data_IF_367457351974
#
_entry.id   IF_367457351974
#
_cell.length_a   1.000
_cell.length_b   1.000
_cell.length_c   1.000
_cell.angle_alpha   90.00
_cell.angle_beta   90.00
_cell.angle_gamma   90.00
#
_symmetry.space_group_name_H-M   'P 1'
#
loop_
_entity.id
_entity.type
_entity.pdbx_description
1 polymer ?
#
# COMPACT_ATOMS: atom_id res chain seq x y z
N UNK A 1 -115.23 -16.73 98.96
CA UNK A 1 -113.74 -16.00 98.87
C UNK A 1 -112.63 -16.85 98.71
N UNK A 2 -111.62 -15.77 97.78
CA UNK A 2 -110.31 -16.41 97.87
C UNK A 2 -109.60 -17.20 96.74
N UNK A 3 -109.51 -16.21 95.48
CA UNK A 3 -108.47 -16.22 94.38
C UNK A 3 -107.03 -15.73 95.48
N UNK A 4 -105.88 -16.38 95.10
CA UNK A 4 -105.41 -16.04 93.58
C UNK A 4 -103.89 -17.22 93.07
N UNK A 5 -103.98 -16.96 91.56
CA UNK A 5 -102.76 -17.98 90.84
C UNK A 5 -101.59 -18.24 90.98
N UNK A 6 -101.02 -19.15 90.29
CA UNK A 6 -100.47 -20.08 89.90
C UNK A 6 -99.74 -19.75 87.86
N UNK A 7 -98.52 -19.63 87.70
CA UNK A 7 -97.82 -19.22 86.59
C UNK A 7 -98.28 -20.11 85.18
N UNK A 8 -98.11 -19.59 83.80
CA UNK A 8 -98.40 -19.72 82.74
C UNK A 8 -96.90 -20.73 82.40
N UNK A 9 -96.38 -21.48 81.84
CA UNK A 9 -95.25 -22.20 81.64
C UNK A 9 -94.79 -21.83 79.68
N UNK A 10 -93.81 -21.23 79.79
CA UNK A 10 -93.40 -21.15 78.61
C UNK A 10 -93.19 -21.76 77.15
N UNK A 11 -93.05 -21.36 76.07
CA UNK A 11 -93.00 -21.68 74.88
C UNK A 11 -91.29 -21.81 74.48
N UNK A 12 -90.68 -23.20 74.47
CA UNK A 12 -89.12 -23.15 74.19
C UNK A 12 -88.95 -23.22 72.80
N UNK A 13 -88.16 -22.43 72.25
CA UNK A 13 -87.62 -22.22 70.94
C UNK A 13 -86.79 -23.12 70.90
N UNK A 14 -87.09 -23.76 69.71
CA UNK A 14 -86.49 -24.95 68.92
C UNK A 14 -84.79 -24.28 68.12
N UNK A 15 -84.06 -23.26 68.63
CA UNK A 15 -83.23 -22.61 68.46
C UNK A 15 -81.89 -23.71 68.27
N UNK A 16 -81.46 -24.94 68.81
CA UNK A 16 -80.57 -25.92 68.78
C UNK A 16 -80.45 -26.31 67.22
N UNK A 17 -81.62 -26.62 66.67
CA UNK A 17 -81.93 -27.32 65.49
C UNK A 17 -81.73 -26.45 64.07
N UNK A 18 -82.28 -25.50 64.65
CA UNK A 18 -82.42 -23.97 63.52
C UNK A 18 -80.56 -23.41 63.56
N UNK A 19 -79.72 -23.46 64.47
CA UNK A 19 -78.79 -22.85 64.80
C UNK A 19 -77.32 -23.93 63.88
N UNK A 20 -78.05 -25.48 64.10
CA UNK A 20 -77.29 -26.39 63.65
C UNK A 20 -77.39 -26.48 61.92
N UNK A 21 -78.80 -26.05 61.27
CA UNK A 21 -78.84 -26.22 60.06
C UNK A 21 -78.49 -24.65 59.23
N UNK A 22 -78.01 -23.59 60.06
CA UNK A 22 -77.84 -22.37 59.86
C UNK A 22 -75.68 -22.64 59.72
N UNK A 23 -74.98 -23.47 60.27
CA UNK A 23 -73.49 -23.94 60.42
C UNK A 23 -73.83 -24.59 59.17
N UNK A 24 -74.14 -25.83 58.82
CA UNK A 24 -74.40 -26.50 57.78
C UNK A 24 -74.66 -25.61 56.48
N UNK A 25 -75.34 -24.85 56.13
CA UNK A 25 -75.81 -23.88 55.39
C UNK A 25 -74.67 -23.07 54.75
N UNK A 26 -74.09 -23.22 55.89
CA UNK A 26 -72.57 -21.67 55.79
C UNK A 26 -71.30 -23.00 55.66
N UNK A 27 -71.55 -24.08 55.74
CA UNK A 27 -70.21 -24.97 55.35
C UNK A 27 -70.76 -25.40 54.32
N UNK A 28 -71.92 -25.64 54.05
CA UNK A 28 -72.07 -25.70 52.06
C UNK A 28 -71.97 -24.69 51.79
N UNK A 29 -72.29 -23.81 51.71
CA UNK A 29 -72.13 -22.71 51.04
C UNK A 29 -70.04 -22.11 51.04
N UNK A 30 -69.60 -21.61 52.22
CA UNK A 30 -68.35 -22.20 51.46
C UNK A 30 -67.23 -23.33 51.05
N UNK A 31 -67.87 -24.38 50.74
CA UNK A 31 -67.51 -25.26 49.84
C UNK A 31 -68.21 -24.81 48.35
N UNK A 32 -69.01 -24.77 47.94
CA UNK A 32 -69.40 -24.25 46.71
C UNK A 32 -68.27 -22.86 46.15
N UNK A 33 -68.41 -21.63 47.32
CA UNK A 33 -67.56 -20.75 47.01
C UNK A 33 -65.89 -21.02 46.86
N UNK A 34 -65.55 -22.42 47.46
CA UNK A 34 -64.45 -22.98 46.57
C UNK A 34 -63.89 -23.63 46.14
N UNK A 35 -65.12 -24.42 45.47
CA UNK A 35 -65.64 -25.10 44.28
C UNK A 35 -66.04 -24.70 42.71
N UNK A 36 -66.42 -23.16 43.18
CA UNK A 36 -66.60 -22.03 42.22
C UNK A 36 -65.67 -21.81 41.48
N UNK A 37 -64.40 -20.95 42.14
CA UNK A 37 -63.47 -20.46 41.49
C UNK A 37 -62.42 -21.05 40.78
N UNK A 38 -61.81 -22.45 40.87
CA UNK A 38 -61.54 -23.50 39.73
C UNK A 38 -62.32 -23.64 38.90
N UNK A 39 -63.56 -23.46 39.01
CA UNK A 39 -64.63 -24.00 37.40
C UNK A 39 -64.78 -23.00 37.25
N UNK A 40 -64.37 -21.65 37.34
CA UNK A 40 -64.36 -20.01 36.68
C UNK A 40 -63.55 -19.68 36.29
N UNK A 41 -62.28 -20.33 36.54
CA UNK A 41 -60.69 -19.93 35.99
C UNK A 41 -60.86 -20.93 35.01
N UNK A 42 -61.09 -22.62 35.17
CA UNK A 42 -61.12 -23.54 34.11
C UNK A 42 -62.29 -23.19 33.04
N UNK A 43 -63.40 -22.63 33.42
CA UNK A 43 -64.41 -21.98 32.05
C UNK A 43 -64.05 -21.09 31.12
N UNK A 44 -63.19 -20.06 32.17
CA UNK A 44 -62.39 -19.01 31.40
C UNK A 44 -61.26 -19.38 30.48
N UNK A 45 -60.40 -20.07 30.98
CA UNK A 45 -59.56 -20.87 30.08
C UNK A 45 -60.01 -21.77 29.37
N UNK A 46 -60.94 -22.47 29.52
CA UNK A 46 -61.66 -23.31 28.38
C UNK A 46 -62.19 -22.80 27.10
N UNK A 47 -62.99 -21.07 27.32
CA UNK A 47 -63.52 -20.29 26.61
C UNK A 47 -62.52 -19.65 25.48
N UNK A 48 -61.37 -19.37 26.45
CA UNK A 48 -60.40 -18.55 25.54
C UNK A 48 -60.08 -19.83 24.56
N UNK A 49 -60.15 -21.18 25.08
CA UNK A 49 -59.24 -22.21 24.25
C UNK A 49 -60.35 -22.22 22.66
N UNK A 50 -61.97 -21.83 23.52
CA UNK A 50 -63.04 -22.38 22.27
C UNK A 50 -62.88 -21.03 21.22
N UNK A 51 -62.44 -20.15 21.52
CA UNK A 51 -62.18 -18.88 21.08
C UNK A 51 -61.23 -18.91 20.00
N UNK A 52 -60.02 -19.76 20.23
CA UNK A 52 -58.57 -19.74 19.43
C UNK A 52 -58.88 -20.92 18.93
N UNK A 53 -60.02 -21.84 18.52
CA UNK A 53 -59.99 -23.06 17.78
C UNK A 53 -58.59 -23.77 17.80
N UNK A 54 -57.65 -23.56 18.86
CA UNK A 54 -56.29 -24.30 19.70
C UNK A 54 -56.89 -24.80 20.65
N UNK A 55 -56.66 -26.59 20.70
CA UNK A 55 -56.58 -27.37 21.73
C UNK A 55 -55.33 -26.89 22.61
N UNK A 56 -55.54 -26.67 24.17
CA UNK A 56 -54.34 -25.99 24.76
C UNK A 56 -52.97 -27.09 24.97
N UNK A 57 -53.13 -28.55 24.18
CA UNK A 57 -51.61 -29.34 24.08
C UNK A 57 -51.28 -28.67 23.01
N UNK A 58 -52.25 -28.37 21.78
CA UNK A 58 -51.71 -27.41 20.33
C UNK A 58 -50.82 -26.22 20.76
N UNK A 59 -51.72 -25.43 22.22
CA UNK A 59 -50.61 -24.10 22.21
C UNK A 59 -49.71 -24.05 23.36
N UNK A 60 -49.62 -25.09 23.76
CA UNK A 60 -48.03 -25.23 24.57
C UNK A 60 -47.19 -26.35 23.45
N UNK A 61 -47.61 -26.49 22.57
CA UNK A 61 -46.60 -26.85 21.49
C UNK A 61 -46.32 -26.00 20.41
N UNK A 62 -47.21 -24.97 20.17
CA UNK A 62 -46.70 -23.60 19.87
C UNK A 62 -45.60 -22.70 20.50
N UNK A 63 -46.33 -22.49 22.04
CA UNK A 63 -45.35 -22.14 22.72
C UNK A 63 -43.87 -22.46 22.72
N UNK A 64 -43.88 -24.00 22.71
CA UNK A 64 -42.74 -24.99 22.68
C UNK A 64 -41.76 -24.33 21.52
N UNK A 65 -42.39 -24.33 20.22
CA UNK A 65 -41.87 -24.12 18.94
C UNK A 65 -41.79 -22.66 19.17
N UNK A 66 -42.42 -21.49 19.67
CA UNK A 66 -42.04 -20.29 19.14
C UNK A 66 -40.73 -20.02 20.43
N UNK A 67 -40.36 -20.82 21.44
CA UNK A 67 -39.40 -20.73 22.04
C UNK A 67 -38.06 -21.36 21.79
N UNK A 68 -38.42 -22.41 21.01
CA UNK A 68 -37.49 -23.06 20.07
C UNK A 68 -36.67 -21.81 18.88
N UNK A 69 -37.84 -21.72 18.32
CA UNK A 69 -37.70 -20.35 16.90
C UNK A 69 -36.78 -18.80 18.02
N UNK A 70 -37.19 -18.25 18.83
CA UNK A 70 -36.54 -17.39 19.65
C UNK A 70 -35.29 -17.56 19.74
N UNK A 71 -35.03 -18.77 20.37
CA UNK A 71 -33.52 -18.74 20.85
C UNK A 71 -32.32 -19.41 19.49
N UNK A 72 -33.25 -20.20 18.20
CA UNK A 72 -32.52 -20.18 17.02
C UNK A 72 -32.15 -18.44 16.41
N UNK A 73 -33.31 -17.91 16.52
CA UNK A 73 -33.03 -16.26 16.28
C UNK A 73 -32.22 -15.78 17.24
N UNK A 74 -31.95 -15.95 18.62
CA UNK A 74 -31.00 -15.28 19.20
C UNK A 74 -29.36 -15.57 18.92
N UNK A 75 -29.25 -17.15 19.19
CA UNK A 75 -27.61 -17.51 18.49
C UNK A 75 -27.55 -16.78 17.01
N UNK A 76 -28.29 -17.38 15.96
CA UNK A 76 -27.77 -16.34 15.26
C UNK A 76 -27.95 -14.73 15.03
N UNK A 77 -28.48 -14.29 16.02
CA UNK A 77 -28.44 -12.55 15.90
C UNK A 77 -26.63 -12.29 16.74
N UNK A 78 -26.19 -13.62 17.77
CA UNK A 78 -25.32 -13.39 18.10
C UNK A 78 -24.21 -13.97 17.62
N UNK A 79 -24.34 -15.02 16.57
CA UNK A 79 -23.55 -14.73 15.46
C UNK A 79 -23.21 -14.06 14.38
N UNK A 80 -24.45 -13.63 13.70
CA UNK A 80 -24.14 -11.98 13.39
C UNK A 80 -22.90 -10.65 13.89
N UNK A 81 -23.39 -10.37 14.82
CA UNK A 81 -22.93 -9.70 15.90
C UNK A 81 -21.54 -10.20 15.93
N UNK A 82 -20.93 -11.36 16.03
CA UNK A 82 -19.41 -11.61 16.34
C UNK A 82 -19.07 -11.74 14.65
N UNK A 83 -19.55 -12.24 13.74
CA UNK A 83 -19.42 -11.72 11.98
C UNK A 83 -19.10 -10.40 11.97
N UNK A 84 -19.95 -9.41 12.30
CA UNK A 84 -20.01 -7.91 12.10
C UNK A 84 -18.61 -7.49 12.86
N UNK A 85 -18.72 -7.52 14.38
CA UNK A 85 -17.82 -7.16 14.64
C UNK A 85 -16.26 -7.67 14.07
N UNK A 86 -15.89 -9.00 13.78
CA UNK A 86 -14.76 -9.37 13.46
C UNK A 86 -14.26 -8.58 12.05
N UNK A 87 -15.60 -8.44 11.24
CA UNK A 87 -15.34 -8.10 9.56
C UNK A 87 -14.90 -6.08 10.00
N UNK A 88 -15.28 -5.56 11.15
CA UNK A 88 -15.02 -4.50 11.34
C UNK A 88 -13.46 -4.18 12.09
N UNK A 89 -13.02 -5.27 13.02
CA UNK A 89 -11.51 -5.60 13.17
C UNK A 89 -11.05 -5.81 12.18
N UNK A 90 -10.99 -6.39 10.80
CA UNK A 90 -10.01 -6.62 9.76
C UNK A 90 -10.34 -5.08 9.03
N UNK A 91 -11.53 -4.59 8.87
CA UNK A 91 -11.67 -3.15 8.36
C UNK A 91 -10.21 -2.30 9.06
N UNK A 92 -10.35 -2.17 10.12
CA UNK A 92 -9.85 -1.28 10.90
C UNK A 92 -8.32 -1.62 10.56
N UNK A 93 -7.66 -2.61 10.86
CA UNK A 93 -6.80 -3.26 10.48
C UNK A 93 -6.05 -2.86 9.21
N UNK A 94 -7.09 -3.14 8.30
CA UNK A 94 -6.83 -2.97 6.34
C UNK A 94 -6.15 -1.12 6.35
N UNK A 95 -7.20 -0.35 7.14
CA UNK A 95 -7.11 1.43 6.97
C UNK A 95 -5.66 1.58 7.43
N UNK A 96 -5.40 0.80 8.78
CA UNK A 96 -4.37 1.24 9.35
C UNK A 96 -3.06 0.82 8.47
N UNK A 97 -3.21 -0.44 7.81
CA UNK A 97 -2.10 -0.91 6.95
C UNK A 97 -1.67 0.19 5.66
N UNK A 98 -3.15 0.63 5.37
CA UNK A 98 -3.24 1.56 3.83
C UNK A 98 -2.50 3.15 4.60
N UNK A 99 -2.96 3.52 5.49
CA UNK A 99 -2.32 4.65 6.48
C UNK A 99 -0.73 4.68 6.15
N UNK A 100 -0.27 3.55 6.85
CA UNK A 100 0.76 3.06 6.98
C UNK A 100 1.84 3.00 5.88
N UNK A 101 1.17 2.32 4.77
CA UNK A 101 1.89 2.58 3.11
C UNK A 101 1.92 3.89 2.64
N UNK A 102 0.54 4.55 2.89
CA UNK A 102 0.73 6.00 2.02
C UNK A 102 1.76 6.61 3.11
N UNK A 103 1.83 7.08 4.15
CA UNK A 103 3.19 7.96 4.56
C UNK A 103 4.36 7.39 4.53
N UNK A 104 4.99 6.03 3.89
CA UNK A 104 5.98 5.10 3.58
C UNK A 104 6.27 5.55 1.95
N UNK A 105 5.08 5.41 1.25
CA UNK A 105 4.98 6.13 -0.28
C UNK A 105 5.87 7.68 -0.07
N UNK A 106 4.89 8.54 0.84
CA UNK A 106 4.81 10.08 0.80
C UNK A 106 6.55 10.04 1.54
N UNK A 107 7.19 9.94 2.40
CA UNK A 107 8.45 9.65 2.62
C UNK A 107 9.36 9.43 1.33
N UNK A 108 9.06 8.83 0.76
CA UNK A 108 9.68 7.68 -0.65
C UNK A 108 9.71 8.97 -1.38
N UNK A 109 8.85 9.89 -1.82
CA UNK A 109 8.52 10.73 -2.80
C UNK A 109 9.57 12.10 -2.19
N UNK A 110 9.34 12.54 -1.14
CA UNK A 110 10.00 13.42 -0.90
C UNK A 110 11.42 13.45 -0.74
N UNK A 111 12.03 11.93 -0.47
CA UNK A 111 13.50 11.60 -0.66
C UNK A 111 14.12 11.54 -2.30
N UNK A 112 13.35 10.94 -2.99
CA UNK A 112 13.53 11.04 -4.69
C UNK A 112 13.70 12.44 -4.97
N UNK A 113 12.55 13.18 -4.54
CA UNK A 113 12.99 14.72 -4.66
C UNK A 113 13.90 15.37 -4.74
N UNK A 114 14.29 15.42 -3.32
CA UNK A 114 15.62 15.62 -2.69
C UNK A 114 16.59 15.40 -3.59
N UNK A 115 17.25 13.84 -3.91
CA UNK A 115 17.87 13.56 -4.81
C UNK A 115 18.28 14.22 -5.93
N UNK A 116 17.01 14.50 -6.28
CA UNK A 116 16.73 14.84 -8.14
C UNK A 116 17.38 16.16 -7.70
N UNK A 117 16.84 16.89 -6.73
CA UNK A 117 17.22 18.57 -6.17
C UNK A 117 19.04 18.87 -6.63
N UNK A 118 19.16 18.05 -5.58
CA UNK A 118 20.83 17.73 -5.45
C UNK A 118 21.77 17.44 -6.96
N UNK A 119 21.38 15.90 -7.34
CA UNK A 119 21.93 15.13 -8.23
C UNK A 119 21.63 16.39 -10.13
N UNK A 120 20.89 16.81 -9.68
CA UNK A 120 20.41 17.51 -11.31
C UNK A 120 21.65 18.57 -11.34
N UNK A 121 21.75 19.54 -10.51
CA UNK A 121 22.41 20.65 -10.62
C UNK A 121 24.19 20.55 -10.28
N UNK A 122 24.22 19.28 -9.99
CA UNK A 122 25.72 18.02 -9.71
C UNK A 122 25.95 17.75 -10.92
N UNK A 123 25.18 17.20 -12.10
CA UNK A 123 25.46 16.32 -13.10
C UNK A 123 25.56 17.91 -14.25
N UNK A 124 24.74 18.91 -14.06
CA UNK A 124 24.77 19.87 -14.94
C UNK A 124 26.05 20.73 -15.04
N UNK A 125 26.36 20.56 -13.66
CA UNK A 125 27.74 21.59 -13.31
C UNK A 125 29.08 21.01 -13.99
N UNK A 126 29.38 19.67 -13.84
CA UNK A 126 29.73 18.58 -14.09
C UNK A 126 29.68 18.48 -15.89
N UNK A 127 28.76 18.43 -16.49
CA UNK A 127 28.64 18.78 -17.93
C UNK A 127 29.35 19.98 -18.29
N UNK A 128 29.07 20.93 -18.02
CA UNK A 128 29.70 22.54 -18.05
C UNK A 128 31.33 22.20 -18.14
N UNK A 129 31.89 22.06 -16.96
CA UNK A 129 33.10 21.48 -16.47
C UNK A 129 33.46 20.69 -17.88
N UNK A 130 33.07 19.51 -17.99
CA UNK A 130 33.85 18.61 -19.47
C UNK A 130 33.76 19.89 -20.75
N UNK A 131 32.59 20.08 -21.11
CA UNK A 131 32.52 20.77 -22.25
C UNK A 131 33.48 21.87 -22.22
N UNK A 132 33.83 22.72 -21.78
CA UNK A 132 35.05 23.69 -21.72
C UNK A 132 36.35 22.56 -21.15
N UNK A 133 36.72 21.83 -21.22
CA UNK A 133 37.99 21.33 -20.69
C UNK A 133 37.63 20.40 -22.07
N UNK A 134 36.95 20.03 -22.71
CA UNK A 134 36.67 19.48 -23.88
C UNK A 134 37.43 20.52 -24.78
N UNK A 135 36.64 21.51 -24.91
CA UNK A 135 36.79 22.70 -25.82
C UNK A 135 38.25 23.60 -25.83
N UNK A 136 38.58 23.40 -24.38
CA UNK A 136 40.24 23.63 -24.36
C UNK A 136 41.30 22.64 -24.86
N UNK A 137 40.95 21.21 -24.80
CA UNK A 137 42.23 20.35 -25.10
C UNK A 137 41.45 20.75 -27.17
N UNK A 138 40.66 20.86 -27.62
CA UNK A 138 40.52 21.20 -28.82
C UNK A 138 41.11 21.99 -29.67
N UNK A 139 41.39 23.21 -28.87
CA UNK A 139 42.34 24.31 -29.25
C UNK A 139 43.91 24.09 -28.91
N UNK A 140 44.25 23.39 -28.02
CA UNK A 140 45.00 22.61 -27.87
C UNK A 140 45.72 22.13 -28.85
N UNK A 141 44.70 20.73 -28.81
CA UNK A 141 45.50 20.05 -30.35
C UNK A 141 45.69 20.84 -31.53
N UNK A 142 44.77 21.53 -31.99
CA UNK A 142 44.81 22.62 -33.05
C UNK A 142 46.31 23.42 -33.07
N UNK A 143 46.30 23.88 -31.85
CA UNK A 143 47.78 24.69 -31.94
C UNK A 143 48.68 24.00 -31.83
N UNK A 144 48.93 22.56 -31.42
CA UNK A 144 49.83 21.84 -31.34
C UNK A 144 50.09 21.33 -33.20
N UNK A 145 49.26 21.04 -33.69
CA UNK A 145 49.50 20.38 -34.91
C UNK A 145 49.73 21.37 -36.02
N UNK A 146 49.37 23.00 -35.59
CA UNK A 146 50.16 24.12 -36.06
C UNK A 146 51.19 24.20 -36.05
N UNK A 147 51.65 23.92 -35.11
CA UNK A 147 53.15 24.16 -34.36
C UNK A 147 54.05 23.02 -35.00
N UNK A 148 53.39 22.26 -34.99
CA UNK A 148 54.39 21.09 -35.99
C UNK A 148 54.46 20.67 -37.26
N UNK A 149 52.99 21.48 -37.51
CA UNK A 149 53.50 21.52 -39.36
C UNK A 149 54.50 22.64 -39.69
N UNK A 150 54.57 23.63 -39.03
CA UNK A 150 55.79 24.92 -39.14
C UNK A 150 57.45 24.24 -38.65
N UNK A 151 57.62 23.20 -37.70
CA UNK A 151 58.99 23.19 -37.38
C UNK A 151 58.97 21.96 -38.31
N UNK A 152 57.91 20.96 -39.27
CA UNK A 152 58.26 20.09 -40.01
C UNK A 152 59.01 20.58 -41.17
N UNK A 153 58.03 21.74 -41.54
CA UNK A 153 58.55 22.66 -42.49
C UNK A 153 59.59 23.47 -42.64
N UNK A 154 60.08 23.76 -41.87
CA UNK A 154 61.25 24.75 -41.08
C UNK A 154 62.43 23.69 -41.76
N UNK A 155 62.24 22.52 -40.91
CA UNK A 155 63.33 21.60 -40.79
C UNK A 155 63.69 21.14 -41.89
N UNK A 156 62.19 20.90 -42.65
CA UNK A 156 62.96 19.96 -44.43
C UNK A 156 63.71 20.76 -44.98
N UNK A 157 62.69 22.43 -44.92
CA UNK A 157 63.92 23.89 -45.32
C UNK A 157 65.23 23.78 -45.34
N UNK A 158 65.71 23.45 -44.54
CA UNK A 158 67.19 23.66 -43.39
C UNK A 158 67.65 22.20 -44.10
N UNK A 159 67.39 21.01 -44.09
CA UNK A 159 67.71 19.50 -44.63
C UNK A 159 67.95 19.78 -45.98
N UNK A 160 66.95 20.41 -46.47
CA UNK A 160 67.13 20.75 -48.00
C UNK A 160 68.55 21.58 -48.75
N UNK A 161 68.60 22.61 -47.45
CA UNK A 161 69.80 23.79 -48.03
C UNK A 161 70.96 22.82 -47.74
N UNK A 162 71.07 22.24 -46.27
CA UNK A 162 72.11 21.71 -46.25
C UNK A 162 72.70 20.63 -46.98
N UNK A 163 72.32 19.59 -47.74
CA UNK A 163 72.08 18.88 -48.79
C UNK A 163 72.51 19.34 -49.64
N UNK A 164 71.76 20.54 -50.84
CA UNK A 164 71.93 21.17 -51.54
C UNK A 164 73.94 22.16 -51.25
N UNK A 165 74.15 22.81 -50.13
CA UNK A 165 75.05 23.00 -49.66
C UNK A 165 76.11 22.16 -49.60
N UNK A 166 75.94 20.78 -49.19
CA UNK A 166 76.90 19.77 -48.98
C UNK A 166 77.70 19.43 -50.73
N UNK A 167 76.29 18.99 -51.17
CA UNK A 167 76.72 18.53 -52.48
C UNK A 167 77.05 19.38 -53.74
N UNK A 168 77.16 20.50 -53.54
CA UNK A 168 77.95 21.73 -54.05
C UNK A 168 79.23 21.59 -53.75
N UNK A 169 79.30 21.79 -52.38
CA UNK A 169 80.53 21.43 -51.87
C UNK A 169 81.87 20.00 -52.35
N UNK A 170 81.24 19.33 -51.85
CA UNK A 170 81.28 17.73 -52.58
C UNK A 170 81.93 17.81 -53.89
N UNK A 171 80.58 18.14 -55.12
CA UNK A 171 80.51 17.70 -56.20
C UNK A 171 81.17 18.64 -57.31
N UNK A 172 81.28 19.78 -57.03
CA UNK A 172 81.83 21.00 -57.19
C UNK A 172 83.72 20.48 -57.38
N UNK A 173 84.19 20.11 -56.06
CA UNK A 173 85.36 20.33 -56.33
C UNK A 173 85.48 18.58 -56.58
N UNK A 174 85.04 17.79 -56.92
CA UNK A 174 85.03 16.24 -57.85
C UNK A 174 84.89 16.91 -59.53
N UNK A 175 84.38 18.39 -59.92
CA UNK A 175 84.19 18.83 -61.15
C UNK A 175 85.68 18.99 -61.59
N UNK A 176 86.06 19.63 -61.11
CA UNK A 176 87.51 20.01 -60.98
C UNK A 176 88.42 19.26 -61.73
N UNK A 177 88.48 17.72 -61.31
CA UNK A 177 89.03 16.57 -61.90
C UNK A 177 88.14 16.21 -62.92
N UNK A 178 87.13 15.86 -63.20
CA UNK A 178 85.81 15.47 -64.16
C UNK A 178 84.77 16.31 -64.46
N UNK A 179 84.91 16.94 -65.90
CA UNK A 179 84.46 17.65 -65.94
C UNK A 179 83.15 17.45 -66.42
N UNK A 180 83.14 16.04 -66.40
CA UNK A 180 81.13 15.66 -67.17
C UNK A 180 80.49 15.55 -65.59
N UNK A 181 80.82 16.05 -64.07
CA UNK A 181 79.91 16.16 -63.42
C UNK A 181 79.23 17.51 -63.23
N UNK A 182 77.61 17.06 -63.31
CA UNK A 182 76.88 18.15 -63.41
C UNK A 182 75.38 17.98 -62.68
N UNK A 183 75.29 16.95 -62.07
CA UNK A 183 74.04 16.87 -60.61
C UNK A 183 75.24 16.18 -59.94
N UNK A 184 73.84 15.82 -58.85
CA UNK A 184 74.41 15.16 -57.61
C UNK A 184 72.70 13.56 -57.29
N UNK A 185 72.92 13.13 -56.84
CA UNK A 185 72.04 12.27 -55.70
C UNK A 185 72.78 12.05 -54.03
N UNK A 186 71.78 11.31 -53.48
CA UNK A 186 71.92 11.17 -52.23
C UNK A 186 71.36 9.68 -52.48
N UNK A 187 72.29 8.66 -51.66
CA UNK A 187 71.94 6.88 -51.93
C UNK A 187 72.68 6.66 -50.20
N UNK A 188 71.34 6.20 -49.00
CA UNK A 188 71.85 6.23 -48.15
C UNK A 188 72.67 6.64 -47.70
N UNK A 189 72.22 7.83 -47.65
CA UNK A 189 73.09 9.57 -46.93
C UNK A 189 74.27 9.43 -47.19
N UNK A 190 74.74 8.89 -48.29
CA UNK A 190 76.13 9.64 -49.17
C UNK A 190 75.47 10.44 -50.26
N UNK A 191 76.30 11.37 -50.27
CA UNK A 191 76.40 12.66 -52.04
C UNK A 191 77.49 11.75 -52.60
N UNK A 192 76.70 11.28 -54.09
CA UNK A 192 77.20 10.59 -55.19
C UNK A 192 77.11 11.64 -56.39
N UNK A 193 78.17 12.34 -57.21
CA UNK A 193 78.21 13.29 -57.84
C UNK A 193 78.45 12.51 -59.83
N UNK A 194 77.53 12.64 -60.49
CA UNK A 194 77.24 11.95 -61.54
C UNK A 194 77.07 13.39 -62.35
N UNK A 195 76.35 12.49 -63.92
CA UNK A 195 75.73 13.41 -65.10
C UNK A 195 74.48 13.08 -65.22
N UNK A 196 73.60 13.94 -65.28
CA UNK A 196 72.26 13.91 -65.93
C UNK A 196 71.13 13.52 -65.03
N UNK A 197 71.66 13.55 -63.67
CA UNK A 197 70.91 13.36 -62.35
C UNK A 197 69.41 14.93 -62.20
N UNK A 198 68.44 14.48 -61.39
CA UNK A 198 67.37 15.24 -61.32
C UNK A 198 67.75 16.49 -59.93
N UNK A 199 68.97 16.30 -59.60
CA UNK A 199 69.24 17.12 -58.73
C UNK A 199 71.15 17.75 -59.21
N UNK A 200 70.85 19.84 -59.70
CA UNK A 200 72.23 20.15 -60.41
C UNK A 200 72.72 20.75 -59.48
N UNK A 201 73.67 20.47 -59.49
CA UNK A 201 74.91 21.30 -58.64
C UNK A 201 75.29 22.47 -59.39
N UNK A 202 75.86 23.45 -58.23
CA UNK A 202 75.60 25.09 -58.75
C UNK A 202 77.35 25.29 -58.26
N UNK A 203 77.91 24.76 -59.45
CA UNK A 203 79.57 25.65 -59.45
C UNK A 203 79.52 26.94 -59.98
#
# INVERSE_FOLDING_TARGET
MKWPFGKKEGWQPHHHHINYLLFIAILLITVIIVLIRPALTGYSIAKEFKDSELTPTEMLRSMEAVKGDLKVKELELQSCEEDTSDEQDKMAACLADIETQKTDYEKRIERLENDIKNLKPEYEAKKVVLEAELQQATFDLAELERNYEEVVKEMNADYQALKKNAANNICCKARVDDKSIDSFKVVNGAIVCGSGEAERISC
#
